data_IF_981788895204
#
_entry.id   IF_981788895204
#
_cell.length_a   1.000
_cell.length_b   1.000
_cell.length_c   1.000
_cell.angle_alpha   90.00
_cell.angle_beta   90.00
_cell.angle_gamma   90.00
#
_symmetry.space_group_name_H-M   'P 1'
#
loop_
_entity.id
_entity.type
_entity.pdbx_description
1 polymer ?
#
# COMPACT_ATOMS: atom_id res chain seq x y z
N UNK A 1 27.71 25.07 5.84
CA UNK A 1 26.90 23.64 6.29
C UNK A 1 25.54 23.88 6.34
N UNK A 2 24.69 23.78 5.40
CA UNK A 2 23.28 24.06 5.27
C UNK A 2 22.80 22.98 6.76
N UNK A 3 21.77 23.77 7.94
CA UNK A 3 21.08 23.11 9.18
C UNK A 3 20.36 22.29 8.71
N UNK A 4 19.30 22.77 7.73
CA UNK A 4 18.37 21.62 7.23
C UNK A 4 18.69 20.30 6.69
N UNK A 5 19.99 20.47 6.07
CA UNK A 5 20.08 18.97 5.65
C UNK A 5 20.58 18.17 6.85
N UNK A 6 21.38 18.60 8.01
CA UNK A 6 21.69 17.89 9.12
C UNK A 6 20.22 17.13 9.65
N UNK A 7 19.14 18.27 9.89
CA UNK A 7 18.79 17.91 11.03
C UNK A 7 17.24 16.87 9.95
N UNK A 8 17.28 16.72 8.18
CA UNK A 8 16.96 15.78 7.51
C UNK A 8 17.36 14.15 7.55
N UNK A 9 18.92 14.82 7.55
CA UNK A 9 19.74 12.82 8.26
C UNK A 9 19.72 12.64 9.44
N UNK A 10 19.09 13.31 10.61
CA UNK A 10 18.86 13.02 11.20
C UNK A 10 17.37 11.95 11.77
N UNK A 11 16.53 12.98 10.80
CA UNK A 11 15.24 12.11 10.56
C UNK A 11 15.83 10.67 10.04
N UNK A 12 16.00 10.75 8.83
CA UNK A 12 16.88 9.62 7.87
C UNK A 12 16.96 8.33 9.18
N UNK A 13 18.56 8.99 9.50
CA UNK A 13 18.92 7.84 10.60
C UNK A 13 17.66 7.13 11.62
N UNK A 14 16.30 8.40 12.31
CA UNK A 14 15.57 7.69 13.02
C UNK A 14 14.13 6.94 12.59
N UNK A 15 14.26 6.36 11.58
CA UNK A 15 13.41 5.80 10.84
C UNK A 15 13.93 4.30 10.48
N UNK A 16 13.41 3.59 11.06
CA UNK A 16 13.56 2.33 10.68
C UNK A 16 12.38 1.40 9.40
N UNK A 17 12.34 0.42 8.62
CA UNK A 17 11.55 0.01 8.35
C UNK A 17 9.91 -0.33 8.97
N UNK A 18 9.33 -0.04 7.86
CA UNK A 18 7.64 0.08 8.42
C UNK A 18 7.10 -1.41 8.47
N UNK A 19 6.63 -1.18 9.39
CA UNK A 19 5.08 -3.05 9.18
C UNK A 19 4.47 -2.19 8.18
N UNK A 20 3.77 -3.61 7.42
CA UNK A 20 2.75 -3.28 6.10
C UNK A 20 1.92 -3.27 7.56
N UNK A 21 0.65 -2.16 7.32
CA UNK A 21 -0.50 -2.33 8.22
C UNK A 21 -1.78 -1.97 7.69
N UNK A 22 -2.25 -1.89 5.99
CA UNK A 22 -2.85 -1.60 4.80
C UNK A 22 -2.92 -3.00 4.04
N UNK A 23 -3.96 -2.97 3.51
CA UNK A 23 -4.50 -4.32 2.57
C UNK A 23 -5.63 -4.04 1.89
N UNK A 24 -5.45 -4.18 0.48
CA UNK A 24 -6.48 -3.70 -0.39
C UNK A 24 -5.94 -5.05 -2.03
N UNK A 25 -6.74 -5.54 -2.12
CA UNK A 25 -7.19 -6.45 -2.89
C UNK A 25 -5.64 -7.68 -3.22
N UNK A 26 -5.66 -8.31 -2.07
CA UNK A 26 -5.08 -9.19 -2.07
C UNK A 26 -3.41 -8.95 -1.59
N UNK A 27 -2.82 -7.62 -2.05
CA UNK A 27 -1.31 -7.82 -1.10
C UNK A 27 -1.63 -6.39 -0.04
N UNK A 28 -0.86 -6.50 1.62
CA UNK A 28 -0.43 -5.85 2.21
C UNK A 28 0.48 -4.49 1.61
N UNK A 29 0.33 -3.20 2.41
CA UNK A 29 1.05 -1.83 2.22
C UNK A 29 1.03 -1.41 3.34
N UNK A 30 2.13 -0.40 3.40
CA UNK A 30 2.34 0.87 4.77
C UNK A 30 1.33 1.69 4.12
N UNK A 31 0.54 2.26 5.14
CA UNK A 31 -0.68 3.41 4.64
C UNK A 31 -0.13 5.00 4.82
N UNK A 32 -0.39 5.52 4.79
CA UNK A 32 -0.20 7.36 4.49
C UNK A 32 0.58 7.67 6.46
N UNK A 33 -0.76 7.28 6.99
CA UNK A 33 -0.71 7.12 8.30
C UNK A 33 -0.20 6.78 9.44
N UNK A 34 0.54 5.23 8.94
CA UNK A 34 1.66 5.02 9.80
C UNK A 34 3.05 5.79 9.23
N UNK A 35 3.59 5.60 7.77
CA UNK A 35 4.42 6.78 7.75
C UNK A 35 4.12 8.23 8.58
N UNK A 36 2.89 8.71 8.17
CA UNK A 36 3.10 10.07 9.16
C UNK A 36 3.04 10.14 10.89
N UNK A 37 2.85 9.05 11.01
CA UNK A 37 2.78 9.01 12.42
C UNK A 37 4.34 8.44 13.00
N UNK A 38 5.33 7.96 12.37
CA UNK A 38 6.34 7.96 12.38
C UNK A 38 7.50 9.32 12.10
N UNK A 39 7.10 9.38 11.34
CA UNK A 39 8.01 10.99 10.62
C UNK A 39 7.55 12.46 11.10
N UNK A 40 5.92 12.30 11.33
CA UNK A 40 5.56 13.52 11.82
C UNK A 40 6.42 14.15 12.77
N UNK A 41 6.70 13.60 13.82
CA UNK A 41 6.58 13.45 15.32
C UNK A 41 8.64 13.72 15.06
N UNK A 42 9.03 13.28 14.44
CA UNK A 42 10.55 13.77 14.40
C UNK A 42 10.55 14.52 13.51
N UNK A 43 9.88 15.30 12.71
CA UNK A 43 9.93 17.09 11.75
C UNK A 43 9.80 17.81 12.79
N UNK A 44 8.57 17.60 13.94
CA UNK A 44 8.59 18.36 14.46
C UNK A 44 9.68 18.50 15.93
N UNK A 45 10.42 17.49 15.65
CA UNK A 45 11.30 17.50 17.09
C UNK A 45 12.55 18.02 16.03
N UNK A 46 12.92 18.35 15.24
CA UNK A 46 14.51 19.22 14.31
C UNK A 46 13.31 20.59 13.85
N UNK A 47 12.18 20.75 13.98
CA UNK A 47 11.92 22.14 13.99
C UNK A 47 11.36 22.42 12.41
N UNK A 48 11.13 21.55 11.75
CA UNK A 48 10.93 21.07 10.30
C UNK A 48 9.27 21.17 10.03
N UNK A 49 9.01 21.82 8.29
CA UNK A 49 7.96 21.87 8.27
C UNK A 49 7.31 21.64 6.45
N UNK A 50 6.94 20.46 6.24
CA UNK A 50 6.95 19.96 4.48
C UNK A 50 5.81 20.92 4.07
N UNK A 51 6.39 22.01 3.52
CA UNK A 51 4.93 22.25 2.12
C UNK A 51 4.66 21.40 1.46
N UNK A 52 3.68 21.40 0.83
CA UNK A 52 3.25 21.00 -0.73
C UNK A 52 2.26 21.63 -1.49
N UNK A 53 2.57 21.74 -2.70
CA UNK A 53 2.05 22.72 -3.63
C UNK A 53 1.86 21.62 -4.88
N UNK A 54 0.81 21.75 -5.35
CA UNK A 54 0.40 21.35 -6.50
C UNK A 54 0.50 21.78 -7.87
N UNK A 55 1.47 21.96 -8.46
CA UNK A 55 1.42 22.58 -9.50
C UNK A 55 0.80 22.11 -11.07
N UNK A 56 0.73 21.19 -10.97
CA UNK A 56 -0.27 20.40 -12.12
C UNK A 56 -1.19 19.22 -11.82
N UNK A 57 -2.36 19.58 -12.55
CA UNK A 57 -3.69 17.95 -12.26
C UNK A 57 -3.70 18.13 -13.93
N UNK A 58 -3.83 17.04 -14.16
CA UNK A 58 -4.49 16.06 -15.08
C UNK A 58 -5.24 15.00 -14.61
N UNK A 59 -6.78 15.67 -15.51
CA UNK A 59 -7.93 14.18 -15.52
C UNK A 59 -8.35 13.58 -16.46
N UNK A 60 -7.89 12.33 -16.41
CA UNK A 60 -8.14 11.44 -17.53
C UNK A 60 -9.52 10.75 -17.49
N UNK A 61 -10.75 10.63 -18.26
CA UNK A 61 -11.43 9.70 -17.88
C UNK A 61 -11.15 8.05 -17.87
N UNK A 62 -11.51 7.22 -17.44
CA UNK A 62 -10.91 5.82 -17.44
C UNK A 62 -12.23 5.06 -17.51
N UNK A 63 -12.66 4.18 -19.15
CA UNK A 63 -13.98 3.42 -19.15
C UNK A 63 -13.86 1.89 -19.52
N UNK A 64 -14.32 1.15 -18.31
CA UNK A 64 -13.47 -0.16 -18.44
C UNK A 64 -14.66 -1.12 -18.23
N UNK A 65 -14.93 -2.30 -18.43
CA UNK A 65 -15.75 -3.27 -18.15
C UNK A 65 -15.30 -3.77 -17.17
N UNK A 66 -16.00 -4.20 -15.81
CA UNK A 66 -15.53 -5.50 -15.09
C UNK A 66 -15.78 -6.78 -15.56
N UNK A 67 -14.96 -7.83 -14.91
CA UNK A 67 -14.75 -8.70 -15.19
C UNK A 67 -16.98 -9.70 -14.93
N UNK A 68 -17.43 -9.14 -14.35
CA UNK A 68 -18.65 -9.29 -14.09
C UNK A 68 -19.84 -8.77 -15.25
N UNK A 69 -18.85 -8.29 -16.66
CA UNK A 69 -19.70 -7.69 -17.32
C UNK A 69 -20.35 -6.25 -17.17
N UNK A 70 -19.94 -5.55 -15.81
CA UNK A 70 -20.78 -4.06 -15.64
C UNK A 70 -19.83 -3.25 -16.35
N UNK A 71 -20.36 -2.61 -16.80
CA UNK A 71 -19.52 -1.18 -17.24
C UNK A 71 -18.99 -0.05 -15.93
N UNK A 72 -17.89 0.58 -15.71
CA UNK A 72 -17.08 1.01 -15.12
C UNK A 72 -16.58 2.66 -15.52
N UNK A 73 -16.71 3.56 -14.70
CA UNK A 73 -15.69 4.86 -15.22
C UNK A 73 -15.84 5.54 -13.93
N UNK A 74 -13.76 5.79 -14.34
CA UNK A 74 -13.45 6.15 -13.05
C UNK A 74 -12.51 7.54 -13.75
N UNK A 75 -11.78 7.95 -12.90
CA UNK A 75 -10.80 9.69 -13.20
C UNK A 75 -9.35 8.94 -12.41
N UNK A 76 -8.83 9.08 -13.79
CA UNK A 76 -7.01 8.72 -13.37
C UNK A 76 -6.55 10.32 -12.90
N UNK A 77 -6.22 10.69 -12.08
CA UNK A 77 -6.06 12.21 -11.88
C UNK A 77 -4.29 12.08 -11.67
N UNK A 78 -3.47 12.79 -12.34
CA UNK A 78 -2.30 12.74 -12.37
C UNK A 78 -2.13 14.08 -12.08
N UNK A 79 -0.99 13.93 -10.85
CA UNK A 79 -0.61 15.87 -10.28
C UNK A 79 0.57 15.57 -10.28
N UNK A 80 1.40 16.61 -10.66
CA UNK A 80 3.07 17.39 -9.83
C UNK A 80 2.51 18.22 -8.51
N UNK A 81 3.60 18.37 -7.35
CA UNK A 81 3.76 18.61 -7.00
C UNK A 81 5.13 18.93 -6.31
N UNK A 82 5.59 19.91 -5.98
CA UNK A 82 6.82 20.81 -5.59
C UNK A 82 6.54 21.06 -4.06
N UNK A 83 7.84 19.96 -3.38
CA UNK A 83 7.70 19.10 -1.59
C UNK A 83 8.60 20.43 -1.38
N UNK A 84 8.57 21.41 -0.70
CA UNK A 84 9.46 22.05 0.00
C UNK A 84 9.73 22.16 2.06
N UNK A 85 10.37 21.86 2.13
CA UNK A 85 10.91 21.75 3.47
C UNK A 85 11.71 22.98 3.97
N UNK A 86 10.93 23.31 5.06
CA UNK A 86 11.71 24.53 5.48
C UNK A 86 11.55 24.29 6.87
N UNK A 87 12.89 24.83 7.17
CA UNK A 87 13.47 24.99 8.95
C UNK A 87 13.07 26.45 9.04
N UNK A 88 12.24 25.57 10.70
CA UNK A 88 11.39 26.85 10.95
C UNK A 88 12.39 27.63 11.98
N UNK A 89 13.66 27.25 12.12
CA UNK A 89 14.87 28.40 12.95
C UNK A 89 15.40 29.17 12.07
N UNK A 90 16.21 28.79 10.73
CA UNK A 90 16.90 28.87 10.10
C UNK A 90 16.20 29.76 8.64
N UNK A 91 14.86 29.56 8.41
CA UNK A 91 14.40 30.02 7.10
C UNK A 91 15.21 29.10 5.70
N UNK A 92 15.96 28.22 6.37
CA UNK A 92 16.42 27.72 5.19
C UNK A 92 15.31 26.77 4.01
N UNK A 93 15.20 26.86 3.02
CA UNK A 93 14.45 25.52 2.16
C UNK A 93 15.20 25.14 1.40
N UNK A 94 14.40 23.88 1.83
CA UNK A 94 15.32 22.33 0.30
C UNK A 94 13.77 22.25 -0.56
N UNK A 95 14.17 22.29 -1.66
CA UNK A 95 13.16 21.58 -2.09
C UNK A 95 12.93 20.56 -3.92
N UNK A 96 11.70 20.11 -3.61
CA UNK A 96 11.95 18.75 -4.49
C UNK A 96 10.71 18.35 -5.56
N UNK A 97 10.64 17.64 -6.54
CA UNK A 97 9.29 17.79 -7.31
C UNK A 97 8.97 16.20 -7.14
N UNK A 98 7.56 16.37 -7.14
CA UNK A 98 7.40 14.51 -7.33
C UNK A 98 5.91 14.52 -8.03
N UNK A 99 5.86 13.24 -8.63
CA UNK A 99 4.65 12.67 -9.63
C UNK A 99 3.94 12.11 -9.10
N UNK A 100 2.64 11.85 -8.59
CA UNK A 100 1.85 10.54 -8.62
C UNK A 100 0.51 10.32 -9.37
N UNK A 101 0.00 9.31 -9.60
CA UNK A 101 -1.45 9.35 -9.77
C UNK A 101 -2.44 8.43 -9.19
N UNK A 102 -3.65 9.33 -9.03
CA UNK A 102 -4.67 8.29 -8.80
C UNK A 102 -6.22 8.06 -9.51
N UNK A 103 -6.28 7.08 -8.86
CA UNK A 103 -7.56 5.97 -10.02
C UNK A 103 -8.35 6.16 -8.77
N UNK A 104 -9.85 6.99 -9.49
CA UNK A 104 -10.73 6.24 -8.03
C UNK A 104 -12.20 7.18 -8.82
N UNK A 105 -13.01 7.19 -8.38
CA UNK A 105 -14.30 7.19 -8.25
C UNK A 105 -14.49 9.25 -8.39
N UNK A 106 -15.11 9.75 -9.34
CA UNK A 106 -14.95 11.07 -9.95
C UNK A 106 -14.57 12.30 -8.78
N UNK A 107 -15.29 11.87 -7.69
CA UNK A 107 -14.75 13.45 -6.85
C UNK A 107 -13.33 12.64 -5.70
N UNK A 108 -12.98 11.73 -6.06
CA UNK A 108 -12.09 11.00 -5.50
C UNK A 108 -10.45 10.74 -5.78
N UNK A 109 -10.13 10.83 -7.05
CA UNK A 109 -9.22 10.84 -8.35
C UNK A 109 -8.52 11.91 -7.39
N UNK A 110 -8.26 13.23 -7.14
CA UNK A 110 -7.48 13.85 -6.72
C UNK A 110 -7.07 13.55 -5.25
N UNK A 111 -8.11 12.82 -4.42
CA UNK A 111 -7.70 12.70 -2.79
C UNK A 111 -6.65 11.25 -3.02
N UNK A 112 -7.20 10.52 -3.75
CA UNK A 112 -6.37 9.27 -3.96
C UNK A 112 -4.78 10.25 -4.73
N UNK A 113 -4.40 10.25 -5.34
CA UNK A 113 -3.12 10.81 -6.13
C UNK A 113 -2.35 11.90 -5.18
N UNK A 114 -3.17 12.74 -4.15
CA UNK A 114 -2.57 13.31 -3.13
C UNK A 114 -2.21 12.33 -2.00
N UNK A 115 -2.72 11.33 -1.67
CA UNK A 115 -2.04 10.48 -0.52
C UNK A 115 -1.14 9.65 -1.06
N UNK A 116 -0.97 8.99 -2.35
CA UNK A 116 -0.11 8.84 -2.49
C UNK A 116 1.42 9.32 -2.67
N UNK A 117 1.18 10.59 -3.33
CA UNK A 117 2.31 11.19 -3.42
C UNK A 117 2.70 11.48 -2.22
N UNK A 118 2.27 11.86 -1.25
CA UNK A 118 2.92 12.27 0.33
C UNK A 118 3.16 11.26 1.04
N UNK A 119 2.53 10.01 1.18
CA UNK A 119 3.12 8.79 1.36
C UNK A 119 4.78 8.33 0.54
N UNK A 120 4.46 8.41 -0.83
CA UNK A 120 5.23 7.67 -1.64
C UNK A 120 6.71 9.01 -1.46
N UNK A 121 6.24 9.99 -1.68
CA UNK A 121 7.55 11.06 -1.34
C UNK A 121 8.36 10.63 -0.08
N UNK A 122 7.61 10.56 0.91
CA UNK A 122 8.38 10.37 2.40
C UNK A 122 9.14 9.52 2.30
N UNK A 123 8.57 8.30 2.00
CA UNK A 123 9.21 6.99 2.13
C UNK A 123 10.36 7.05 0.88
N UNK A 124 10.39 7.18 0.06
CA UNK A 124 11.68 7.64 -1.13
C UNK A 124 12.59 8.28 -0.53
N UNK A 125 12.01 9.85 0.11
CA UNK A 125 13.42 10.73 0.60
C UNK A 125 14.19 10.54 1.76
N UNK A 126 13.39 9.25 2.63
CA UNK A 126 14.55 9.24 3.35
C UNK A 126 14.98 7.84 3.19
N UNK A 127 14.59 7.48 2.24
CA UNK A 127 15.10 5.78 1.60
C UNK A 127 14.55 4.56 2.54
N UNK A 128 13.19 5.00 2.73
CA UNK A 128 12.79 4.03 4.12
C UNK A 128 12.14 2.22 3.06
N UNK A 129 12.68 1.06 3.44
CA UNK A 129 12.75 0.19 2.94
C UNK A 129 10.87 -0.22 3.30
N UNK A 130 10.02 -0.66 1.67
CA UNK A 130 9.08 -1.36 2.19
C UNK A 130 8.75 -2.77 1.41
N UNK A 131 8.18 -3.31 2.26
CA UNK A 131 8.27 -5.03 1.12
C UNK A 131 7.65 -4.92 -0.14
N UNK A 132 7.29 -3.30 -0.23
CA UNK A 132 6.41 -3.15 -2.02
C UNK A 132 7.49 -2.69 -2.93
N UNK A 133 8.75 -2.29 -2.47
CA UNK A 133 10.26 -2.55 -3.32
C UNK A 133 10.59 -3.20 -3.95
N UNK A 134 10.35 -4.70 -2.97
CA UNK A 134 10.91 -6.21 -4.34
C UNK A 134 9.98 -6.51 -4.93
N UNK A 135 10.34 -6.25 -6.08
CA UNK A 135 9.50 -6.53 -7.84
C UNK A 135 9.39 -7.87 -7.91
N UNK A 136 10.59 -9.05 -7.16
CA UNK A 136 10.94 -10.23 -7.52
C UNK A 136 10.58 -11.05 -6.69
N UNK A 137 9.84 -10.35 -5.14
CA UNK A 137 9.05 -11.07 -4.48
C UNK A 137 7.77 -11.90 -5.19
N UNK A 138 7.89 -13.31 -5.52
CA UNK A 138 6.40 -14.26 -5.37
C UNK A 138 5.44 -13.52 -5.19
N UNK A 139 5.10 -12.79 -6.20
CA UNK A 139 3.52 -12.57 -5.61
C UNK A 139 2.67 -14.09 -5.16
N UNK A 140 2.11 -13.53 -3.83
CA UNK A 140 1.43 -14.68 -2.81
C UNK A 140 0.19 -14.31 -3.83
N UNK A 141 -0.17 -15.83 -4.27
CA UNK A 141 -1.42 -15.85 -4.95
C UNK A 141 -2.53 -15.16 -4.23
N UNK A 142 -3.31 -14.46 -4.52
CA UNK A 142 -4.69 -13.61 -3.36
C UNK A 142 -5.31 -14.83 -3.34
N UNK A 143 -5.75 -15.49 -2.23
CA UNK A 143 -6.46 -15.77 -1.74
C UNK A 143 -8.16 -16.23 -2.55
N UNK A 144 -7.76 -15.19 -3.29
CA UNK A 144 -9.36 -14.96 -4.25
C UNK A 144 -8.91 -15.55 -5.25
N UNK A 145 -8.09 -16.27 -5.47
CA UNK A 145 -7.68 -17.08 -7.00
C UNK A 145 -7.84 -19.10 -6.68
N UNK A 146 -7.88 -19.16 -5.28
CA UNK A 146 -7.79 -20.41 -5.25
C UNK A 146 -9.15 -20.72 -5.25
N UNK A 147 -9.41 -21.93 -6.04
CA UNK A 147 -10.50 -22.72 -6.28
C UNK A 147 -11.12 -23.23 -4.43
N UNK A 148 -12.54 -23.28 -4.64
CA UNK A 148 -13.79 -23.64 -3.42
C UNK A 148 -12.66 -25.63 -3.36
N UNK A 149 -12.73 -25.36 -2.48
CA UNK A 149 -13.09 -26.95 -1.88
C UNK A 149 -14.52 -27.36 -1.59
N UNK A 150 -14.99 -28.12 -2.67
CA UNK A 150 -16.69 -28.20 -2.66
C UNK A 150 -16.89 -29.77 -2.15
N UNK A 151 -17.70 -30.13 -0.79
CA UNK A 151 -18.13 -31.80 -0.91
C UNK A 151 -18.78 -32.27 -2.05
N UNK A 152 -18.48 -33.66 -2.20
CA UNK A 152 -18.30 -34.35 -2.79
C UNK A 152 -17.54 -34.70 -4.34
N UNK A 153 -16.37 -33.45 -4.02
CA UNK A 153 -15.31 -33.63 -5.24
C UNK A 153 -14.41 -34.72 -4.46
N UNK A 154 -13.82 -34.91 -5.78
CA UNK A 154 -12.45 -35.85 -5.39
C UNK A 154 -11.36 -34.88 -4.44
N UNK A 155 -11.09 -33.88 -4.90
CA UNK A 155 -10.53 -33.13 -4.16
C UNK A 155 -10.83 -33.28 -2.60
N UNK A 156 -12.50 -33.30 -2.16
CA UNK A 156 -12.87 -33.01 -1.12
C UNK A 156 -12.36 -34.37 -0.66
N UNK A 157 -12.22 -35.36 -0.94
CA UNK A 157 -12.23 -36.66 -0.73
C UNK A 157 -10.67 -36.86 -0.10
N UNK A 158 -9.69 -36.72 -0.95
CA UNK A 158 -8.23 -36.59 -0.52
C UNK A 158 -8.09 -35.82 0.59
N UNK A 159 -8.83 -34.02 0.41
CA UNK A 159 -8.45 -33.64 1.72
C UNK A 159 -8.83 -34.19 3.11
N UNK A 160 -10.03 -34.73 3.00
CA UNK A 160 -10.54 -35.54 3.89
C UNK A 160 -9.73 -36.79 4.57
N UNK A 161 -8.94 -37.70 3.91
CA UNK A 161 -7.97 -38.43 3.82
C UNK A 161 -6.74 -38.14 4.67
N UNK A 162 -6.26 -36.57 3.88
CA UNK A 162 -4.68 -36.24 4.48
C UNK A 162 -5.14 -35.53 6.47
N UNK A 163 -7.03 -34.96 6.13
CA UNK A 163 -7.06 -34.57 7.59
C UNK A 163 -6.97 -36.09 8.85
N UNK A 164 -7.44 -37.20 8.12
CA UNK A 164 -8.00 -38.46 8.71
C UNK A 164 -6.19 -39.20 8.93
N UNK A 165 -5.15 -38.46 8.44
CA UNK A 165 -3.57 -39.20 8.37
C UNK A 165 -2.99 -38.12 9.18
N UNK A 166 -3.85 -37.08 9.81
CA UNK A 166 -2.79 -36.35 11.14
C UNK A 166 -2.52 -34.95 10.14
N UNK A 167 -3.16 -34.59 8.88
CA UNK A 167 -2.41 -33.59 8.59
C UNK A 167 -3.48 -31.77 8.97
N UNK A 168 -3.05 -31.01 8.95
CA UNK A 168 -3.65 -29.73 9.03
C UNK A 168 -4.64 -28.97 7.89
N UNK A 169 -5.74 -28.78 8.63
CA UNK A 169 -6.66 -27.87 7.65
C UNK A 169 -5.96 -26.49 7.22
N UNK A 170 -5.28 -25.87 8.31
CA UNK A 170 -4.08 -25.21 7.42
C UNK A 170 -3.44 -24.83 6.22
N UNK A 171 -2.91 -26.54 5.81
CA UNK A 171 -2.02 -27.04 4.72
C UNK A 171 -3.15 -27.26 3.73
N UNK A 172 -4.50 -27.53 3.89
CA UNK A 172 -5.28 -27.40 2.79
C UNK A 172 -6.04 -26.26 2.59
N UNK A 173 -5.71 -24.73 3.18
CA UNK A 173 -6.59 -23.64 2.98
C UNK A 173 -4.88 -23.03 2.37
N UNK A 174 -4.08 -23.36 2.03
CA UNK A 174 -3.11 -23.17 1.18
C UNK A 174 -3.39 -23.08 -0.42
N UNK A 175 -4.53 -24.75 -0.55
CA UNK A 175 -4.68 -25.33 -2.15
C UNK A 175 -6.11 -24.58 -2.20
N UNK A 176 -6.86 -24.47 -1.12
CA UNK A 176 -8.20 -24.32 -1.52
C UNK A 176 -9.30 -23.27 -0.60
N UNK A 177 -10.06 -22.67 -0.94
CA UNK A 177 -11.02 -21.85 -0.48
C UNK A 177 -12.12 -23.00 0.55
N UNK A 178 -11.72 -22.71 1.55
CA UNK A 178 -12.70 -23.60 3.09
C UNK A 178 -13.80 -23.14 3.24
N UNK A 179 -15.22 -23.29 2.68
CA UNK A 179 -16.33 -22.71 3.89
C UNK A 179 -16.11 -23.22 5.12
N UNK A 180 -17.16 -22.58 5.99
CA UNK A 180 -17.18 -23.04 7.64
C UNK A 180 -18.01 -24.54 8.07
N UNK A 181 -18.76 -24.59 6.42
CA UNK A 181 -19.68 -25.86 6.42
C UNK A 181 -19.05 -27.14 6.02
N UNK A 182 -17.98 -26.84 4.96
CA UNK A 182 -16.64 -27.78 4.46
C UNK A 182 -16.08 -27.96 5.58
N UNK A 183 -15.36 -27.28 6.72
CA UNK A 183 -14.11 -27.80 7.27
C UNK A 183 -14.87 -28.43 8.49
N UNK A 184 -16.23 -27.77 8.81
CA UNK A 184 -16.93 -29.36 9.81
C UNK A 184 -17.24 -30.40 9.04
N UNK A 185 -17.17 -30.66 8.02
CA UNK A 185 -17.28 -32.27 7.48
C UNK A 185 -15.58 -32.97 7.35
N UNK A 186 -14.78 -32.21 7.27
CA UNK A 186 -13.58 -32.74 7.35
C UNK A 186 -12.77 -33.01 8.66
N UNK A 187 -13.77 -32.44 9.96
CA UNK A 187 -12.96 -32.67 10.96
C UNK A 187 -13.64 -34.46 11.30
#
# INVERSE_FOLDING_TARGET
>A
MKNISKKLLTIQKSVDKFVQDGQAHGYKYTTGSTVLNKVRPLMNEQGLILNQEVTSIVNNRMDYTLKSGSAKSEILTTIEILFTWIDTESGETLESRFAANGQNDWDKGLGSALTYAERYYLLKFFHIPTDEDDVDKPKEKPDSDLPWLNKDTEAFNQAKAYISKGGSIADIRKKYKVSKEVEGLLK
#
